data_IF_228935907377
#
_entry.id   IF_228935907377
#
_cell.length_a   1.000
_cell.length_b   1.000
_cell.length_c   1.000
_cell.angle_alpha   90.00
_cell.angle_beta   90.00
_cell.angle_gamma   90.00
#
_symmetry.space_group_name_H-M   'P 1'
#
loop_
_entity.id
_entity.type
_entity.pdbx_description
1 polymer ?
2 water ?
#
# COMPACT_ATOMS: atom_id res chain seq x y z
N UNK A 3 -10.46 -9.79 -23.80
CA UNK A 3 -11.58 -8.95 -23.41
C UNK A 3 -11.18 -7.49 -23.27
N UNK A 4 -11.81 -6.64 -24.08
CA UNK A 4 -11.62 -5.20 -23.92
C UNK A 4 -12.29 -4.70 -22.65
N UNK A 5 -13.28 -5.43 -22.13
CA UNK A 5 -13.85 -5.08 -20.84
C UNK A 5 -12.78 -5.18 -19.75
N UNK A 6 -11.99 -6.27 -19.77
CA UNK A 6 -10.95 -6.44 -18.77
C UNK A 6 -9.89 -5.35 -18.90
N UNK A 7 -9.48 -5.04 -20.13
CA UNK A 7 -8.42 -4.06 -20.33
C UNK A 7 -8.82 -2.69 -19.81
N UNK A 8 -10.12 -2.37 -19.84
CA UNK A 8 -10.63 -1.08 -19.38
C UNK A 8 -11.38 -1.18 -18.06
N UNK A 9 -11.10 -2.21 -17.25
CA UNK A 9 -11.76 -2.35 -15.96
C UNK A 9 -11.53 -1.15 -15.06
N UNK A 10 -10.36 -0.51 -15.16
CA UNK A 10 -10.05 0.63 -14.31
C UNK A 10 -9.66 1.84 -15.14
N UNK A 11 -10.01 3.01 -14.64
CA UNK A 11 -9.51 4.28 -15.16
C UNK A 11 -8.41 4.77 -14.22
N UNK A 12 -7.29 5.20 -14.79
CA UNK A 12 -6.08 5.49 -14.03
C UNK A 12 -5.92 6.99 -13.83
N UNK A 13 -5.68 7.40 -12.58
CA UNK A 13 -5.40 8.80 -12.27
C UNK A 13 -4.01 8.89 -11.66
N UNK A 14 -3.03 9.48 -12.35
CA UNK A 14 -1.66 9.50 -11.82
C UNK A 14 -1.46 10.58 -10.77
N UNK A 15 -0.53 10.31 -9.85
CA UNK A 15 -0.22 11.29 -8.82
C UNK A 15 0.45 12.52 -9.42
N UNK A 16 1.28 12.33 -10.45
CA UNK A 16 2.03 13.40 -11.09
C UNK A 16 2.25 13.04 -12.56
N UNK A 17 2.78 14.00 -13.31
CA UNK A 17 3.08 13.72 -14.71
C UNK A 17 4.17 12.67 -14.84
N UNK A 18 5.11 12.62 -13.90
CA UNK A 18 6.12 11.56 -13.95
C UNK A 18 5.49 10.20 -13.67
N UNK A 19 4.51 10.16 -12.77
CA UNK A 19 3.79 8.92 -12.52
C UNK A 19 3.07 8.46 -13.78
N UNK A 20 2.52 9.43 -14.54
CA UNK A 20 1.82 9.08 -15.77
C UNK A 20 2.77 8.46 -16.79
N UNK A 21 3.99 8.99 -16.91
CA UNK A 21 4.96 8.44 -17.85
C UNK A 21 5.33 7.01 -17.47
N UNK A 22 5.55 6.76 -16.17
CA UNK A 22 5.90 5.41 -15.73
C UNK A 22 4.75 4.45 -15.95
N UNK A 23 3.53 4.90 -15.68
CA UNK A 23 2.34 4.10 -15.96
C UNK A 23 2.27 3.74 -17.44
N UNK A 24 2.43 4.75 -18.32
CA UNK A 24 2.34 4.50 -19.75
C UNK A 24 3.47 3.58 -20.26
N UNK A 25 4.60 3.51 -19.54
CA UNK A 25 5.62 2.56 -19.94
C UNK A 25 5.21 1.11 -19.63
N UNK A 26 4.26 0.92 -18.70
CA UNK A 26 3.67 -0.40 -18.41
C UNK A 26 4.71 -1.44 -17.95
N UNK A 27 5.81 -0.98 -17.37
CA UNK A 27 6.89 -1.90 -16.98
C UNK A 27 6.46 -2.79 -15.81
N UNK A 28 5.88 -2.20 -14.77
CA UNK A 28 5.59 -2.95 -13.57
C UNK A 28 4.52 -2.23 -12.78
N UNK A 29 3.59 -3.00 -12.22
CA UNK A 29 2.60 -2.49 -11.29
C UNK A 29 2.72 -3.26 -9.98
N UNK A 30 2.68 -2.54 -8.87
CA UNK A 30 2.65 -3.12 -7.53
C UNK A 30 1.25 -2.88 -6.98
N UNK A 31 0.51 -3.95 -6.72
CA UNK A 31 -0.89 -3.85 -6.29
C UNK A 31 -0.92 -3.86 -4.77
N UNK A 32 -1.34 -2.74 -4.17
CA UNK A 32 -1.41 -2.66 -2.72
C UNK A 32 -2.73 -3.19 -2.20
N UNK A 33 -2.69 -4.26 -1.40
CA UNK A 33 -3.89 -4.89 -0.86
C UNK A 33 -3.98 -4.54 0.61
N UNK A 34 -4.92 -3.69 0.97
CA UNK A 34 -4.97 -3.22 2.35
C UNK A 34 -5.69 -4.22 3.23
N UNK A 35 -5.18 -4.50 4.42
CA UNK A 35 -5.83 -5.46 5.31
C UNK A 35 -7.01 -4.84 6.04
N UNK A 36 -8.00 -5.69 6.35
CA UNK A 36 -9.18 -5.28 7.11
C UNK A 36 -9.95 -4.18 6.40
N UNK A 37 -10.04 -4.30 5.07
CA UNK A 37 -10.71 -3.33 4.22
C UNK A 37 -11.67 -4.10 3.33
N UNK A 38 -12.98 -3.85 3.48
CA UNK A 38 -13.98 -4.65 2.77
C UNK A 38 -13.91 -4.50 1.26
N UNK A 39 -13.23 -3.47 0.75
CA UNK A 39 -13.05 -3.33 -0.70
C UNK A 39 -12.38 -4.55 -1.31
N UNK A 40 -11.48 -5.21 -0.59
CA UNK A 40 -10.64 -6.26 -1.18
C UNK A 40 -11.27 -7.65 -1.01
N UNK A 41 -12.43 -7.79 -1.64
CA UNK A 41 -13.08 -9.08 -1.80
C UNK A 41 -12.30 -9.96 -2.77
N UNK A 42 -12.69 -11.24 -2.84
CA UNK A 42 -12.14 -12.12 -3.86
C UNK A 42 -12.34 -11.54 -5.25
N UNK A 43 -13.57 -11.10 -5.55
CA UNK A 43 -13.88 -10.58 -6.88
C UNK A 43 -13.04 -9.36 -7.23
N UNK A 44 -12.85 -8.45 -6.27
CA UNK A 44 -12.09 -7.24 -6.56
C UNK A 44 -10.62 -7.54 -6.79
N UNK A 45 -10.04 -8.42 -5.97
CA UNK A 45 -8.66 -8.83 -6.16
C UNK A 45 -8.47 -9.47 -7.52
N UNK A 46 -9.45 -10.27 -7.94
CA UNK A 46 -9.38 -10.83 -9.29
C UNK A 46 -9.43 -9.75 -10.36
N UNK A 47 -10.31 -8.76 -10.19
CA UNK A 47 -10.37 -7.65 -11.13
C UNK A 47 -9.02 -6.93 -11.21
N UNK A 48 -8.43 -6.61 -10.06
CA UNK A 48 -7.13 -5.92 -10.06
C UNK A 48 -6.10 -6.71 -10.84
N UNK A 49 -6.01 -8.01 -10.58
CA UNK A 49 -4.98 -8.83 -11.19
C UNK A 49 -5.30 -9.11 -12.65
N UNK A 50 -6.59 -9.32 -12.98
CA UNK A 50 -6.96 -9.51 -14.38
C UNK A 50 -6.61 -8.29 -15.22
N UNK A 51 -6.96 -7.10 -14.73
CA UNK A 51 -6.64 -5.87 -15.46
C UNK A 51 -5.13 -5.65 -15.53
N UNK A 52 -4.42 -5.90 -14.41
CA UNK A 52 -2.98 -5.72 -14.40
C UNK A 52 -2.29 -6.64 -15.38
N UNK A 53 -2.78 -7.88 -15.48
CA UNK A 53 -2.15 -8.87 -16.34
C UNK A 53 -2.32 -8.52 -17.81
N UNK A 54 -3.41 -7.84 -18.17
CA UNK A 54 -3.58 -7.43 -19.56
C UNK A 54 -2.73 -6.22 -19.92
N UNK A 55 -2.36 -5.40 -18.94
CA UNK A 55 -1.79 -4.09 -19.19
C UNK A 55 -0.29 -4.00 -18.94
N UNK A 56 0.25 -4.70 -17.95
CA UNK A 56 1.62 -4.49 -17.51
C UNK A 56 2.53 -5.67 -17.84
N UNK A 57 3.80 -5.36 -18.13
CA UNK A 57 4.77 -6.41 -18.40
C UNK A 57 4.98 -7.30 -17.18
N UNK A 58 4.97 -6.70 -15.99
CA UNK A 58 5.26 -7.38 -14.74
C UNK A 58 4.25 -6.95 -13.68
N UNK A 59 3.83 -7.91 -12.86
CA UNK A 59 2.82 -7.67 -11.82
C UNK A 59 3.33 -8.27 -10.51
N UNK A 60 3.23 -7.49 -9.42
CA UNK A 60 3.55 -7.93 -8.07
C UNK A 60 2.42 -7.50 -7.15
N UNK A 61 2.11 -8.33 -6.16
CA UNK A 61 1.09 -8.01 -5.17
C UNK A 61 1.79 -7.74 -3.84
N UNK A 62 1.42 -6.64 -3.19
CA UNK A 62 1.97 -6.29 -1.88
C UNK A 62 0.89 -6.48 -0.82
N UNK A 63 1.16 -7.33 0.17
CA UNK A 63 0.26 -7.57 1.29
C UNK A 63 0.85 -6.93 2.56
N UNK A 64 0.00 -6.79 3.58
CA UNK A 64 0.44 -6.18 4.83
C UNK A 64 1.40 -7.10 5.58
N UNK A 65 2.40 -6.49 6.22
CA UNK A 65 3.35 -7.19 7.05
C UNK A 65 2.93 -7.20 8.52
N UNK A 66 3.93 -7.45 9.39
CA UNK A 66 3.66 -7.73 10.80
C UNK A 66 2.90 -6.59 11.48
N UNK A 67 3.20 -5.35 11.09
CA UNK A 67 2.60 -4.20 11.76
C UNK A 67 1.12 -4.04 11.48
N UNK A 68 0.54 -4.85 10.60
CA UNK A 68 -0.91 -4.84 10.48
C UNK A 68 -1.59 -5.12 11.82
N UNK A 69 -0.94 -5.87 12.71
CA UNK A 69 -1.55 -6.11 14.01
C UNK A 69 -1.70 -4.82 14.81
N UNK A 70 -0.85 -3.83 14.55
CA UNK A 70 -0.96 -2.55 15.26
C UNK A 70 -2.29 -1.88 14.99
N UNK A 71 -2.83 -2.02 13.77
CA UNK A 71 -4.12 -1.41 13.45
C UNK A 71 -5.23 -2.00 14.31
N UNK A 72 -5.17 -3.31 14.56
CA UNK A 72 -6.16 -3.93 15.42
C UNK A 72 -5.91 -3.61 16.89
N UNK A 73 -4.66 -3.66 17.34
CA UNK A 73 -4.36 -3.39 18.74
C UNK A 73 -4.82 -1.99 19.13
N UNK A 74 -4.83 -1.05 18.18
CA UNK A 74 -5.31 0.30 18.43
C UNK A 74 -6.83 0.37 18.55
N UNK A 75 -7.55 -0.52 17.87
CA UNK A 75 -9.01 -0.50 17.86
C UNK A 75 -9.60 -1.56 18.78
N UNK A 76 -8.88 -1.95 19.83
CA UNK A 76 -9.43 -2.85 20.83
C UNK A 76 -9.27 -4.33 20.58
N UNK A 77 -8.08 -4.75 20.14
CA UNK A 77 -7.78 -6.18 20.00
C UNK A 77 -6.53 -6.50 20.79
N UNK A 78 -6.59 -7.41 21.76
CA UNK A 78 -5.36 -7.87 22.40
C UNK A 78 -4.44 -8.54 21.39
N UNK A 79 -3.13 -8.49 21.69
CA UNK A 79 -2.13 -8.91 20.71
C UNK A 79 -2.36 -10.33 20.21
N UNK A 80 -2.75 -11.24 21.10
CA UNK A 80 -2.97 -12.63 20.69
C UNK A 80 -4.01 -12.75 19.61
N UNK A 81 -5.20 -12.17 19.83
CA UNK A 81 -6.22 -12.17 18.78
C UNK A 81 -5.79 -11.37 17.56
N UNK A 82 -5.09 -10.24 17.78
CA UNK A 82 -4.65 -9.44 16.65
C UNK A 82 -3.71 -10.23 15.74
N UNK A 83 -2.77 -10.96 16.32
CA UNK A 83 -1.82 -11.70 15.50
C UNK A 83 -2.52 -12.80 14.71
N UNK A 84 -3.49 -13.48 15.33
CA UNK A 84 -4.25 -14.50 14.61
C UNK A 84 -5.08 -13.90 13.49
N UNK A 85 -5.71 -12.75 13.73
CA UNK A 85 -6.51 -12.13 12.68
C UNK A 85 -5.65 -11.69 11.50
N UNK A 86 -4.43 -11.22 11.77
CA UNK A 86 -3.54 -10.83 10.67
C UNK A 86 -3.16 -12.04 9.83
N UNK A 87 -2.72 -13.11 10.49
CA UNK A 87 -2.36 -14.33 9.77
C UNK A 87 -3.51 -14.82 8.91
N UNK A 88 -4.74 -14.80 9.43
CA UNK A 88 -5.88 -15.25 8.65
C UNK A 88 -6.14 -14.34 7.46
N UNK A 89 -6.04 -13.03 7.67
CA UNK A 89 -6.30 -12.07 6.59
C UNK A 89 -5.25 -12.19 5.49
N UNK A 90 -3.97 -12.34 5.86
CA UNK A 90 -2.92 -12.44 4.86
C UNK A 90 -3.06 -13.75 4.08
N UNK A 91 -3.43 -14.84 4.76
CA UNK A 91 -3.62 -16.10 4.05
C UNK A 91 -4.75 -16.01 3.04
N UNK A 92 -5.82 -15.29 3.37
CA UNK A 92 -6.93 -15.15 2.43
C UNK A 92 -6.53 -14.26 1.24
N UNK A 93 -5.86 -13.14 1.52
CA UNK A 93 -5.36 -12.29 0.44
C UNK A 93 -4.42 -13.06 -0.48
N UNK A 94 -3.53 -13.86 0.11
CA UNK A 94 -2.63 -14.67 -0.70
C UNK A 94 -3.41 -15.66 -1.56
N UNK A 95 -4.39 -16.35 -0.97
CA UNK A 95 -5.13 -17.35 -1.73
C UNK A 95 -5.83 -16.73 -2.95
N UNK A 96 -6.53 -15.61 -2.73
CA UNK A 96 -7.23 -14.96 -3.83
C UNK A 96 -6.27 -14.43 -4.88
N UNK A 97 -5.16 -13.83 -4.44
CA UNK A 97 -4.18 -13.32 -5.37
C UNK A 97 -3.53 -14.44 -6.17
N UNK A 98 -3.16 -15.53 -5.51
CA UNK A 98 -2.53 -16.64 -6.21
C UNK A 98 -3.46 -17.26 -7.25
N UNK A 99 -4.75 -17.39 -6.91
CA UNK A 99 -5.73 -17.92 -7.86
C UNK A 99 -5.75 -17.09 -9.14
N UNK A 100 -5.76 -15.77 -9.00
CA UNK A 100 -5.91 -14.92 -10.17
C UNK A 100 -4.61 -14.82 -10.96
N UNK A 101 -3.47 -14.76 -10.29
CA UNK A 101 -2.20 -14.78 -11.03
C UNK A 101 -2.07 -16.07 -11.81
N UNK A 102 -2.36 -17.21 -11.17
CA UNK A 102 -2.30 -18.50 -11.85
C UNK A 102 -3.24 -18.53 -13.05
N UNK A 103 -4.48 -18.05 -12.86
CA UNK A 103 -5.43 -17.98 -13.96
C UNK A 103 -4.87 -17.23 -15.16
N UNK A 104 -4.02 -16.24 -14.91
CA UNK A 104 -3.45 -15.42 -15.96
C UNK A 104 -2.09 -15.91 -16.45
N UNK A 105 -1.63 -17.08 -15.99
CA UNK A 105 -0.33 -17.57 -16.41
C UNK A 105 0.83 -16.73 -15.91
N UNK A 106 0.66 -16.05 -14.78
CA UNK A 106 1.64 -15.15 -14.19
C UNK A 106 2.39 -15.82 -13.05
N UNK A 107 3.63 -15.38 -12.83
CA UNK A 107 4.36 -15.79 -11.63
C UNK A 107 3.59 -15.39 -10.37
N UNK A 108 3.67 -16.22 -9.34
CA UNK A 108 3.02 -15.92 -8.07
C UNK A 108 3.88 -14.96 -7.27
N UNK A 109 3.95 -13.70 -7.72
CA UNK A 109 4.85 -12.72 -7.16
C UNK A 109 4.09 -11.92 -6.10
N UNK A 110 4.08 -12.45 -4.88
CA UNK A 110 3.32 -11.90 -3.76
C UNK A 110 4.24 -11.82 -2.55
N UNK A 111 4.30 -10.63 -1.92
CA UNK A 111 5.12 -10.40 -0.74
C UNK A 111 4.34 -9.58 0.28
N UNK A 112 4.75 -9.66 1.54
CA UNK A 112 4.31 -8.68 2.52
C UNK A 112 5.39 -7.60 2.67
N UNK A 113 4.99 -6.45 3.24
CA UNK A 113 6.03 -5.44 3.37
C UNK A 113 7.03 -5.76 4.47
N UNK A 114 6.87 -6.90 5.17
CA UNK A 114 7.83 -7.39 6.14
C UNK A 114 8.86 -8.32 5.53
N UNK A 115 8.81 -8.58 4.23
CA UNK A 115 9.66 -9.59 3.60
C UNK A 115 11.00 -9.03 3.12
N UNK A 116 11.37 -7.81 3.52
CA UNK A 116 12.52 -7.14 2.92
C UNK A 116 13.48 -6.61 3.98
N UNK A 117 13.49 -7.24 5.16
CA UNK A 117 14.39 -6.79 6.22
C UNK A 117 15.86 -7.05 5.89
N UNK A 118 16.14 -7.89 4.89
CA UNK A 118 17.51 -8.11 4.44
C UNK A 118 17.79 -7.42 3.11
N UNK A 119 16.96 -6.45 2.73
CA UNK A 119 17.07 -5.72 1.48
C UNK A 119 17.59 -4.33 1.85
N UNK A 120 18.73 -3.95 1.27
CA UNK A 120 19.36 -2.68 1.66
C UNK A 120 18.52 -1.48 1.26
N UNK A 121 17.85 -1.54 0.10
CA UNK A 121 17.04 -0.40 -0.31
C UNK A 121 15.87 -0.20 0.66
N UNK A 122 15.16 -1.28 0.98
CA UNK A 122 14.06 -1.16 1.94
C UNK A 122 14.56 -0.58 3.26
N UNK A 123 15.66 -1.15 3.79
CA UNK A 123 16.14 -0.72 5.10
C UNK A 123 16.59 0.73 5.09
N UNK A 124 17.26 1.17 4.03
CA UNK A 124 17.77 2.54 4.02
C UNK A 124 16.64 3.55 3.83
N UNK A 125 15.66 3.25 2.99
CA UNK A 125 14.49 4.14 2.88
C UNK A 125 13.71 4.18 4.19
N UNK A 126 13.52 3.01 4.81
CA UNK A 126 12.87 2.94 6.12
C UNK A 126 13.60 3.78 7.17
N UNK A 127 14.93 3.68 7.23
CA UNK A 127 15.68 4.52 8.16
C UNK A 127 15.46 6.00 7.88
N UNK A 128 15.42 6.38 6.60
CA UNK A 128 15.13 7.78 6.26
C UNK A 128 13.76 8.19 6.74
N UNK A 129 12.76 7.31 6.54
CA UNK A 129 11.39 7.62 6.97
C UNK A 129 11.34 7.81 8.48
N UNK A 130 12.00 6.90 9.22
CA UNK A 130 12.02 7.04 10.68
C UNK A 130 12.75 8.31 11.09
N UNK A 131 13.86 8.63 10.41
CA UNK A 131 14.61 9.82 10.76
C UNK A 131 13.74 11.07 10.65
N UNK A 132 13.06 11.22 9.52
CA UNK A 132 12.28 12.45 9.35
C UNK A 132 10.98 12.42 10.13
N UNK A 133 10.45 11.23 10.45
CA UNK A 133 9.34 11.18 11.38
C UNK A 133 9.74 11.76 12.73
N UNK A 134 10.97 11.49 13.17
CA UNK A 134 11.45 12.01 14.44
C UNK A 134 11.86 13.46 14.37
N UNK A 135 12.43 13.89 13.24
CA UNK A 135 13.09 15.20 13.21
C UNK A 135 12.34 16.29 12.46
N UNK A 136 11.36 15.95 11.62
CA UNK A 136 10.60 16.96 10.86
C UNK A 136 9.14 16.88 11.29
N UNK A 137 8.72 17.85 12.12
CA UNK A 137 7.35 17.87 12.62
C UNK A 137 6.33 17.84 11.51
N UNK A 138 6.63 18.46 10.37
CA UNK A 138 5.69 18.50 9.25
C UNK A 138 5.48 17.12 8.66
N UNK A 139 6.58 16.40 8.45
CA UNK A 139 6.49 15.01 7.99
C UNK A 139 5.82 14.13 9.04
N UNK A 140 6.17 14.31 10.31
CA UNK A 140 5.55 13.54 11.37
C UNK A 140 4.03 13.76 11.37
N UNK A 141 3.61 15.01 11.24
CA UNK A 141 2.17 15.31 11.21
C UNK A 141 1.48 14.59 10.06
N UNK A 142 2.11 14.57 8.87
CA UNK A 142 1.51 13.90 7.71
C UNK A 142 1.44 12.39 7.92
N UNK A 143 2.49 11.79 8.49
CA UNK A 143 2.43 10.36 8.79
C UNK A 143 1.35 10.05 9.81
N UNK A 144 1.22 10.88 10.84
CA UNK A 144 0.16 10.66 11.82
C UNK A 144 -1.22 10.81 11.20
N UNK A 145 -1.35 11.66 10.17
CA UNK A 145 -2.63 11.76 9.46
C UNK A 145 -2.93 10.50 8.67
N UNK A 146 -1.90 9.91 8.03
CA UNK A 146 -2.09 8.60 7.40
C UNK A 146 -2.51 7.57 8.43
N UNK A 147 -1.94 7.66 9.64
CA UNK A 147 -2.34 6.73 10.70
C UNK A 147 -3.80 6.95 11.08
N UNK A 148 -4.21 8.22 11.21
CA UNK A 148 -5.60 8.54 11.51
C UNK A 148 -6.53 8.00 10.44
N UNK A 149 -6.15 8.15 9.17
CA UNK A 149 -6.95 7.63 8.06
C UNK A 149 -7.13 6.12 8.18
N UNK A 150 -6.04 5.40 8.48
CA UNK A 150 -6.12 3.95 8.60
C UNK A 150 -6.99 3.53 9.77
N UNK A 151 -6.94 4.27 10.88
CA UNK A 151 -7.75 3.87 12.04
C UNK A 151 -9.21 4.27 11.86
N UNK A 152 -9.45 5.44 11.24
CA UNK A 152 -10.83 5.87 11.01
C UNK A 152 -11.57 4.90 10.10
N UNK A 153 -10.91 4.49 9.01
CA UNK A 153 -11.51 3.56 8.07
C UNK A 153 -11.88 2.24 8.77
N UNK A 154 -10.96 1.67 9.56
CA UNK A 154 -11.26 0.38 10.18
C UNK A 154 -12.26 0.51 11.32
N UNK A 155 -12.29 1.66 11.98
CA UNK A 155 -13.26 1.89 13.06
C UNK A 155 -14.64 1.78 12.45
N UNK A 156 -14.85 2.46 11.34
CA UNK A 156 -16.14 2.40 10.63
C UNK A 156 -16.37 0.96 10.19
N UNK A 157 -15.35 0.35 9.63
CA UNK A 157 -15.35 -0.98 9.01
C UNK A 157 -15.59 -2.11 10.01
N UNK A 158 -15.03 -1.99 11.21
CA UNK A 158 -15.25 -2.98 12.31
C UNK A 158 -16.37 -2.45 13.22
N UNK A 159 -17.14 -1.48 12.72
CA UNK A 159 -18.30 -0.78 13.31
C UNK A 159 -17.96 -0.30 14.70
N UNK A 160 -17.13 0.77 14.86
CA UNK A 160 -16.72 1.34 16.13
C UNK A 160 -16.52 2.85 16.02
N UNK A 161 -17.46 3.53 15.36
CA UNK A 161 -17.27 4.97 15.11
C UNK A 161 -17.46 5.83 16.34
N UNK A 162 -17.91 5.27 17.46
CA UNK A 162 -18.02 6.03 18.70
C UNK A 162 -16.68 6.22 19.41
N UNK A 163 -15.64 5.55 18.95
CA UNK A 163 -14.35 5.55 19.63
C UNK A 163 -13.60 6.84 19.30
N UNK A 164 -13.13 7.51 20.34
CA UNK A 164 -12.18 8.60 20.12
C UNK A 164 -10.84 8.01 19.70
N UNK A 165 -10.25 8.59 18.65
CA UNK A 165 -8.94 8.17 18.20
C UNK A 165 -7.90 9.00 18.95
N UNK A 166 -7.23 8.38 19.91
CA UNK A 166 -6.31 9.07 20.80
C UNK A 166 -4.91 9.15 20.18
N UNK A 167 -4.06 9.98 20.79
CA UNK A 167 -2.67 10.06 20.33
C UNK A 167 -1.96 8.72 20.49
N UNK A 168 -2.21 8.02 21.59
CA UNK A 168 -1.55 6.73 21.76
C UNK A 168 -2.00 5.75 20.69
N UNK A 169 -3.28 5.82 20.29
CA UNK A 169 -3.73 5.02 19.16
C UNK A 169 -2.98 5.39 17.89
N UNK A 170 -2.83 6.70 17.63
CA UNK A 170 -2.17 7.16 16.42
C UNK A 170 -0.71 6.74 16.39
N UNK A 171 -0.01 6.86 17.51
CA UNK A 171 1.41 6.52 17.50
C UNK A 171 1.65 5.02 17.44
N UNK A 172 0.71 4.21 17.95
CA UNK A 172 0.84 2.77 17.78
C UNK A 172 0.58 2.36 16.34
N UNK A 173 -0.47 2.92 15.72
CA UNK A 173 -0.79 2.57 14.34
C UNK A 173 0.18 3.16 13.33
N UNK A 174 0.88 4.23 13.67
CA UNK A 174 1.78 4.81 12.67
C UNK A 174 2.96 3.89 12.39
N UNK A 175 3.22 2.91 13.27
CA UNK A 175 4.25 1.91 12.94
C UNK A 175 3.91 1.17 11.65
N UNK A 176 2.63 0.94 11.40
CA UNK A 176 2.18 0.36 10.12
C UNK A 176 2.51 1.28 8.95
N UNK A 177 2.19 2.57 9.09
CA UNK A 177 2.44 3.54 8.03
C UNK A 177 3.94 3.59 7.71
N UNK A 178 4.77 3.69 8.74
CA UNK A 178 6.19 3.83 8.50
C UNK A 178 6.75 2.58 7.83
N UNK A 179 6.24 1.40 8.19
CA UNK A 179 6.75 0.17 7.59
C UNK A 179 6.31 0.01 6.14
N UNK A 180 5.16 0.55 5.75
CA UNK A 180 4.71 0.42 4.36
C UNK A 180 5.25 1.51 3.47
N UNK A 181 5.60 2.66 4.03
CA UNK A 181 6.00 3.80 3.20
C UNK A 181 7.19 3.54 2.27
N UNK A 182 8.21 2.74 2.60
CA UNK A 182 9.29 2.57 1.62
C UNK A 182 8.79 2.06 0.27
N UNK A 183 7.68 1.31 0.22
CA UNK A 183 7.19 0.85 -1.06
C UNK A 183 6.50 1.97 -1.84
N UNK A 184 5.86 2.91 -1.15
CA UNK A 184 5.33 4.10 -1.82
C UNK A 184 6.46 4.93 -2.42
N UNK A 185 7.59 5.02 -1.72
CA UNK A 185 8.67 5.90 -2.13
C UNK A 185 9.59 5.25 -3.15
N UNK A 186 9.81 3.93 -3.04
CA UNK A 186 10.89 3.30 -3.79
C UNK A 186 10.60 1.83 -4.10
N UNK A 187 9.34 1.47 -4.34
CA UNK A 187 9.00 0.05 -4.54
C UNK A 187 9.74 -0.58 -5.71
N UNK A 188 9.87 0.15 -6.83
CA UNK A 188 10.58 -0.39 -7.99
C UNK A 188 12.02 -0.78 -7.63
N UNK A 189 12.73 0.12 -6.97
CA UNK A 189 14.13 -0.17 -6.62
C UNK A 189 14.23 -1.24 -5.56
N UNK A 190 13.28 -1.30 -4.62
CA UNK A 190 13.30 -2.37 -3.62
C UNK A 190 13.16 -3.72 -4.30
N UNK A 191 12.18 -3.83 -5.22
CA UNK A 191 11.91 -5.12 -5.86
C UNK A 191 12.88 -5.46 -6.98
N UNK A 192 13.45 -4.47 -7.64
CA UNK A 192 14.39 -4.71 -8.71
C UNK A 192 13.86 -4.49 -10.11
N UNK A 193 12.83 -3.67 -10.29
CA UNK A 193 12.34 -3.33 -11.61
C UNK A 193 12.86 -1.96 -12.02
N UNK A 194 12.97 -1.74 -13.33
CA UNK A 194 13.49 -0.47 -13.80
C UNK A 194 12.62 0.68 -13.36
N UNK A 195 11.31 0.45 -13.28
CA UNK A 195 10.37 1.47 -12.82
C UNK A 195 9.08 0.75 -12.42
N UNK A 196 8.25 1.43 -11.63
CA UNK A 196 7.02 0.80 -11.14
C UNK A 196 6.03 1.88 -10.72
N UNK A 197 4.75 1.53 -10.75
CA UNK A 197 3.71 2.33 -10.09
C UNK A 197 3.09 1.46 -9.01
N UNK A 198 2.97 2.00 -7.81
CA UNK A 198 2.10 1.43 -6.78
C UNK A 198 0.67 1.87 -7.06
N UNK A 199 -0.28 0.94 -7.01
CA UNK A 199 -1.65 1.22 -7.42
C UNK A 199 -2.63 0.95 -6.29
N UNK A 200 -3.55 1.89 -6.09
CA UNK A 200 -4.50 1.83 -4.98
C UNK A 200 -5.72 2.63 -5.42
N UNK A 201 -6.83 2.46 -4.71
CA UNK A 201 -8.08 3.05 -5.15
C UNK A 201 -8.37 4.39 -4.49
N UNK A 202 -7.44 4.90 -3.71
CA UNK A 202 -7.66 6.17 -3.00
C UNK A 202 -6.47 7.10 -3.19
N UNK A 203 -6.68 8.41 -3.19
CA UNK A 203 -5.56 9.36 -3.27
C UNK A 203 -4.63 9.20 -2.07
N UNK A 204 -3.38 9.60 -2.29
CA UNK A 204 -2.35 9.57 -1.25
C UNK A 204 -1.94 11.02 -1.00
N UNK A 205 -2.53 11.65 0.02
CA UNK A 205 -2.32 13.08 0.26
C UNK A 205 -0.87 13.38 0.57
N UNK A 206 -0.21 12.55 1.39
CA UNK A 206 1.20 12.77 1.67
C UNK A 206 2.02 12.71 0.39
N UNK A 207 1.65 11.83 -0.54
CA UNK A 207 2.36 11.77 -1.80
C UNK A 207 2.24 13.06 -2.59
N UNK A 208 1.07 13.68 -2.53
CA UNK A 208 0.87 14.98 -3.20
C UNK A 208 1.83 16.02 -2.63
N UNK A 209 2.08 15.97 -1.32
CA UNK A 209 3.03 16.90 -0.71
C UNK A 209 4.45 16.55 -1.09
N UNK A 210 4.78 15.25 -1.08
CA UNK A 210 6.11 14.82 -1.51
C UNK A 210 6.38 15.24 -2.95
N UNK A 211 5.36 15.16 -3.81
CA UNK A 211 5.51 15.58 -5.20
C UNK A 211 5.56 17.10 -5.34
N UNK A 212 5.07 17.83 -4.35
CA UNK A 212 5.19 19.28 -4.29
C UNK A 212 6.51 19.71 -3.66
N UNK A 213 7.44 18.77 -3.44
CA UNK A 213 8.78 19.02 -2.90
C UNK A 213 8.76 19.66 -1.53
N UNK A 214 7.88 19.17 -0.65
CA UNK A 214 7.68 19.73 0.68
C UNK A 214 8.55 19.10 1.75
N UNK A 215 9.30 18.03 1.44
CA UNK A 215 10.11 17.33 2.43
C UNK A 215 11.45 16.95 1.82
N UNK A 216 12.39 16.59 2.71
CA UNK A 216 13.62 15.96 2.23
C UNK A 216 13.35 14.51 1.85
N UNK A 217 12.27 13.94 2.35
CA UNK A 217 11.76 12.66 1.85
C UNK A 217 11.24 12.86 0.43
N UNK A 218 11.76 12.07 -0.51
CA UNK A 218 11.41 12.13 -1.92
C UNK A 218 11.04 10.75 -2.43
N UNK A 219 10.19 10.70 -3.46
CA UNK A 219 10.01 9.46 -4.20
C UNK A 219 11.18 9.27 -5.14
N UNK A 220 11.59 8.03 -5.32
CA UNK A 220 12.59 7.70 -6.33
C UNK A 220 12.11 8.15 -7.71
N UNK A 221 13.08 8.52 -8.56
CA UNK A 221 12.75 9.03 -9.88
C UNK A 221 12.02 7.99 -10.73
N UNK A 222 12.21 6.70 -10.44
CA UNK A 222 11.60 5.61 -11.19
C UNK A 222 10.36 5.04 -10.51
N UNK A 223 9.78 5.77 -9.56
CA UNK A 223 8.62 5.32 -8.80
C UNK A 223 7.44 6.25 -9.04
N UNK A 224 6.27 5.67 -9.30
CA UNK A 224 5.04 6.43 -9.41
C UNK A 224 3.94 5.84 -8.54
N UNK A 225 2.83 6.58 -8.46
CA UNK A 225 1.64 6.18 -7.72
C UNK A 225 0.44 6.45 -8.61
N UNK A 226 -0.47 5.48 -8.74
CA UNK A 226 -1.68 5.68 -9.51
C UNK A 226 -2.91 5.34 -8.68
N UNK A 227 -3.98 6.10 -8.88
CA UNK A 227 -5.29 5.80 -8.33
C UNK A 227 -6.08 5.02 -9.36
N UNK A 228 -6.66 3.90 -8.94
CA UNK A 228 -7.48 3.06 -9.80
C UNK A 228 -8.94 3.36 -9.51
N UNK A 229 -9.63 3.89 -10.51
CA UNK A 229 -11.05 4.15 -10.41
C UNK A 229 -11.80 3.18 -11.32
N UNK A 230 -13.05 2.90 -10.98
CA UNK A 230 -13.91 2.14 -11.88
C UNK A 230 -15.06 3.05 -12.31
N UNK A 231 -15.29 3.12 -13.63
CA UNK A 231 -16.32 3.99 -14.17
C UNK A 231 -17.19 3.23 -15.16
N UNK A 232 -18.38 3.75 -15.41
CA UNK A 232 -19.31 3.17 -16.37
C UNK A 232 -19.07 3.72 -17.78
#
# INVERSE_FOLDING_TARGET
GMQQVIKDLFYVVPLSRNCEKIYKNKTHILLGISPFNSKFSQNYIHQLIDWSSKNFKNVTVLLAGDEAKNLLEALGTPTTKAERKVRKEIRRHFRFSEEALRKNGREIDIYTFSDFKNNKIYNEVYQNVIYYFEKDEKFRKSCLAMSHDALSSRAKSLNMEDIEITDNMLFHAVKYVLAELPFFLSGASILGYKESVLAYHRPWKLGEKIKNSEFYIKMSDNQGYIILKQIN
#
